data_IF_801702366713
#
_entry.id   IF_801702366713
#
_cell.length_a   1.000
_cell.length_b   1.000
_cell.length_c   1.000
_cell.angle_alpha   90.00
_cell.angle_beta   90.00
_cell.angle_gamma   90.00
#
_symmetry.space_group_name_H-M   'P 1'
#
loop_
_entity.id
_entity.type
_entity.pdbx_description
1 polymer ?
#
# COMPACT_ATOMS: atom_id res chain seq x y z
N UNK A 1 7.13 11.90 25.62
CA UNK A 1 6.78 10.71 26.82
C UNK A 1 6.05 10.63 27.09
N UNK A 2 4.88 11.02 26.84
CA UNK A 2 3.41 10.48 26.34
C UNK A 2 3.02 8.83 25.87
N UNK A 3 4.02 8.69 24.69
CA UNK A 3 3.33 7.64 23.97
C UNK A 3 4.26 6.27 24.68
N UNK A 4 5.46 6.67 25.59
CA UNK A 4 6.16 5.53 26.16
C UNK A 4 4.68 5.37 27.39
N UNK A 5 3.76 6.17 27.88
CA UNK A 5 3.06 5.99 28.70
C UNK A 5 1.90 5.14 28.67
N UNK A 6 0.99 5.97 27.40
CA UNK A 6 0.32 5.05 26.40
C UNK A 6 0.50 3.97 26.30
N UNK A 7 1.72 3.54 25.61
CA UNK A 7 1.92 1.99 25.38
C UNK A 7 2.54 1.59 26.73
N UNK A 8 2.78 2.00 27.91
CA UNK A 8 2.60 0.90 29.04
C UNK A 8 1.22 0.61 29.69
N UNK A 9 0.55 2.08 29.56
CA UNK A 9 -1.14 1.55 30.25
C UNK A 9 -1.67 0.42 29.03
N UNK A 10 -1.17 0.53 27.54
CA UNK A 10 -2.06 -0.48 27.14
C UNK A 10 -1.55 -1.99 27.28
N UNK A 11 -0.14 -2.03 27.58
CA UNK A 11 0.52 -3.03 27.88
C UNK A 11 0.40 -3.86 29.70
N UNK A 12 -0.61 -2.78 30.71
CA UNK A 12 -0.67 -3.56 31.61
C UNK A 12 -1.85 -3.83 32.10
N UNK A 13 -2.87 -3.61 31.62
CA UNK A 13 -3.95 -5.00 31.43
C UNK A 13 -3.94 -6.41 31.34
N UNK A 14 -2.42 -5.73 30.15
CA UNK A 14 -2.20 -7.44 29.21
C UNK A 14 -0.99 -8.27 30.26
N UNK A 15 -1.29 -9.60 30.53
CA UNK A 15 -1.00 -10.35 31.43
C UNK A 15 -0.33 -11.48 30.76
N UNK A 16 0.48 -12.10 31.55
CA UNK A 16 1.22 -13.12 30.14
C UNK A 16 1.36 -14.40 29.45
N UNK A 17 0.37 -13.87 28.97
CA UNK A 17 -0.22 -15.36 28.60
C UNK A 17 -0.36 -15.12 27.03
N UNK A 18 -0.52 -13.62 26.45
CA UNK A 18 -0.20 -13.42 25.20
C UNK A 18 0.95 -13.35 24.18
N UNK A 19 2.55 -13.69 24.60
CA UNK A 19 3.39 -14.15 24.45
C UNK A 19 3.72 -15.58 24.15
N UNK A 20 3.20 -16.33 24.13
CA UNK A 20 2.40 -18.00 23.61
C UNK A 20 1.98 -18.29 22.60
N UNK A 21 1.20 -17.18 21.85
CA UNK A 21 0.12 -17.40 20.98
C UNK A 21 -1.19 -16.63 21.05
N UNK A 22 -0.52 -15.02 21.14
CA UNK A 22 -2.01 -14.17 20.66
C UNK A 22 -3.02 -14.56 19.78
N UNK A 23 -3.99 -14.66 20.57
CA UNK A 23 -5.19 -14.90 19.27
C UNK A 23 -5.56 -14.37 17.66
N UNK A 24 -4.55 -12.55 17.58
CA UNK A 24 -4.14 -12.30 16.67
C UNK A 24 -3.06 -13.29 15.42
N UNK A 25 -1.38 -13.42 16.28
CA UNK A 25 -0.81 -14.84 15.89
C UNK A 25 -1.51 -15.91 15.30
N UNK A 26 -1.91 -16.22 16.11
CA UNK A 26 -2.83 -17.85 15.63
C UNK A 26 -3.90 -17.68 14.14
N UNK A 27 -4.85 -16.07 13.92
CA UNK A 27 -5.72 -15.83 13.37
C UNK A 27 -4.17 -14.86 11.42
N UNK A 28 -3.15 -14.81 12.17
CA UNK A 28 -2.40 -14.53 11.08
C UNK A 28 -1.46 -15.73 10.36
N UNK A 29 -1.07 -16.71 11.35
CA UNK A 29 -0.88 -18.36 11.55
C UNK A 29 -1.84 -18.96 10.41
N UNK A 30 -2.90 -18.57 10.37
CA UNK A 30 -4.50 -19.37 9.91
C UNK A 30 -5.07 -18.67 8.59
N UNK A 31 -4.33 -17.59 8.19
CA UNK A 31 -4.41 -16.80 7.28
C UNK A 31 -3.55 -17.33 5.98
N UNK A 32 -1.96 -16.91 6.09
CA UNK A 32 -0.92 -16.73 5.85
C UNK A 32 0.01 -18.20 5.60
N UNK A 33 -0.13 -19.27 7.09
CA UNK A 33 1.00 -20.12 7.42
C UNK A 33 2.07 -19.71 8.12
N UNK A 34 3.46 -20.79 7.49
CA UNK A 34 4.47 -19.81 8.10
C UNK A 34 5.60 -19.04 7.14
N UNK A 35 4.46 -18.15 6.28
CA UNK A 35 5.19 -17.34 4.98
C UNK A 35 4.85 -15.88 6.09
N UNK A 36 5.77 -15.64 7.04
CA UNK A 36 5.86 -14.46 8.17
C UNK A 36 6.44 -13.41 7.73
N UNK A 37 7.24 -13.53 6.33
CA UNK A 37 7.25 -12.29 5.23
C UNK A 37 6.03 -11.63 4.58
N UNK A 38 5.07 -12.54 4.09
CA UNK A 38 3.94 -11.77 3.88
C UNK A 38 3.19 -11.44 5.09
N UNK A 39 2.67 -12.06 5.65
CA UNK A 39 2.43 -10.90 7.18
C UNK A 39 2.74 -9.84 7.93
N UNK A 40 3.97 -10.28 7.41
CA UNK A 40 4.79 -8.82 7.69
C UNK A 40 4.53 -7.66 6.57
N UNK A 41 4.55 -7.91 5.19
CA UNK A 41 4.21 -6.88 4.00
C UNK A 41 2.61 -6.42 4.41
N UNK A 42 1.68 -7.42 4.97
CA UNK A 42 0.37 -7.24 4.87
C UNK A 42 -0.19 -6.28 6.21
N UNK A 43 0.57 -6.44 7.57
CA UNK A 43 0.52 -5.34 8.61
C UNK A 43 1.27 -4.19 7.82
N UNK A 44 2.16 -4.31 7.47
CA UNK A 44 3.00 -2.83 7.31
C UNK A 44 2.35 -2.09 6.15
N UNK A 45 1.21 -2.87 4.77
CA UNK A 45 0.69 -1.96 3.89
C UNK A 45 0.15 -1.02 4.03
N UNK A 46 -1.06 -0.73 5.12
CA UNK A 46 -1.60 0.29 5.56
C UNK A 46 -0.48 1.44 5.81
N UNK A 47 0.33 1.53 6.69
CA UNK A 47 1.60 2.70 6.73
C UNK A 47 2.16 2.85 5.96
N UNK A 48 2.46 2.03 4.83
CA UNK A 48 3.19 2.50 3.62
C UNK A 48 2.36 3.95 2.82
N UNK A 49 1.07 3.54 2.90
CA UNK A 49 0.10 4.55 2.64
C UNK A 49 -0.06 6.11 3.10
N UNK A 50 0.34 6.04 4.28
CA UNK A 50 0.32 7.22 5.30
C UNK A 50 1.43 8.38 4.38
N UNK A 51 2.33 7.71 3.96
CA UNK A 51 3.65 9.07 3.07
C UNK A 51 2.33 9.78 2.07
N UNK A 52 3.04 10.74 2.09
CA UNK A 52 1.68 12.08 0.80
C UNK A 52 2.67 11.61 -0.42
N UNK A 53 1.81 10.91 -1.48
CA UNK A 53 2.30 10.60 -2.54
C UNK A 53 1.50 11.19 -3.55
N UNK A 54 2.14 11.82 -4.74
CA UNK A 54 1.12 12.03 -5.70
C UNK A 54 -0.29 11.78 -6.43
N UNK A 55 -0.12 10.20 -6.28
CA UNK A 55 -1.17 9.41 -6.31
C UNK A 55 -1.38 8.35 -5.12
N UNK A 56 -2.26 8.30 -4.56
CA UNK A 56 -2.60 7.43 -3.72
C UNK A 56 -2.77 6.10 -4.03
N UNK A 57 -1.86 4.92 -3.64
CA UNK A 57 -1.17 3.62 -3.48
C UNK A 57 0.00 3.69 -4.70
N UNK A 58 0.81 4.72 -4.75
CA UNK A 58 1.68 5.08 -5.87
C UNK A 58 2.84 4.42 -4.91
N UNK A 59 3.02 3.43 -4.76
CA UNK A 59 4.64 3.08 -4.00
C UNK A 59 5.18 2.44 -4.95
N UNK A 60 6.70 2.24 -4.46
CA UNK A 60 7.48 2.29 -5.65
C UNK A 60 8.17 3.23 -6.23
N UNK A 61 8.05 4.72 -5.87
CA UNK A 61 8.70 6.03 -6.67
C UNK A 61 10.04 5.76 -6.23
N UNK A 62 11.07 5.41 -6.98
CA UNK A 62 12.38 5.41 -6.98
C UNK A 62 13.17 6.79 -7.63
N UNK A 63 13.25 7.79 -6.71
CA UNK A 63 13.52 8.84 -7.01
C UNK A 63 14.84 9.15 -7.58
N UNK A 64 15.26 8.77 -9.11
CA UNK A 64 15.92 8.73 -9.83
C UNK A 64 16.28 9.77 -10.19
N UNK A 65 16.82 11.16 -9.76
CA UNK A 65 17.45 12.51 -10.12
C UNK A 65 16.61 13.27 -10.83
N UNK A 66 16.88 14.64 -10.28
CA UNK A 66 15.83 15.61 -11.36
C UNK A 66 16.24 15.44 -13.04
N UNK A 67 17.29 14.90 -13.49
CA UNK A 67 17.33 14.82 -14.67
C UNK A 67 17.14 13.97 -15.54
N UNK A 68 16.63 12.53 -14.71
CA UNK A 68 16.31 11.56 -15.44
C UNK A 68 14.73 11.35 -15.77
N UNK A 69 13.51 12.44 -15.40
CA UNK A 69 12.38 12.54 -15.67
C UNK A 69 12.17 13.30 -16.72
N UNK A 70 11.46 12.41 -17.86
CA UNK A 70 11.33 13.13 -19.15
C UNK A 70 10.69 14.22 -18.63
N UNK A 71 10.55 15.86 -19.67
CA UNK A 71 10.23 16.53 -19.51
C UNK A 71 8.68 16.37 -20.29
N UNK A 72 7.47 16.09 -20.13
CA UNK A 72 6.88 15.74 -20.76
C UNK A 72 6.04 16.70 -21.05
N UNK A 73 6.22 17.90 -21.18
CA UNK A 73 5.24 19.18 -21.33
C UNK A 73 4.08 18.85 -20.65
N UNK A 74 3.23 20.76 -20.66
CA UNK A 74 1.41 20.32 -19.60
C UNK A 74 0.77 19.41 -20.46
N UNK A 75 1.04 18.32 -21.51
CA UNK A 75 -0.63 18.44 -22.38
C UNK A 75 -0.36 17.33 -22.05
N UNK A 76 0.25 15.60 -21.75
CA UNK A 76 0.45 14.29 -22.00
C UNK A 76 -0.73 13.27 -21.40
N UNK A 77 -1.50 13.60 -20.28
CA UNK A 77 -2.27 13.24 -19.72
C UNK A 77 -3.00 13.33 -18.40
N UNK A 78 -4.42 13.05 -18.37
CA UNK A 78 -5.53 13.86 -17.66
C UNK A 78 -4.98 12.92 -16.29
N UNK A 79 -4.60 14.16 -15.30
CA UNK A 79 -4.39 14.13 -13.77
C UNK A 79 -5.34 12.98 -12.85
N UNK A 80 -6.31 13.05 -13.34
CA UNK A 80 -7.56 11.92 -12.87
C UNK A 80 -7.24 10.90 -13.52
N UNK A 81 -6.88 10.64 -14.53
CA UNK A 81 -6.71 9.50 -15.19
C UNK A 81 -6.10 8.31 -14.85
N UNK A 82 -4.79 9.55 -14.87
CA UNK A 82 -2.89 8.81 -14.14
C UNK A 82 -3.51 8.09 -12.94
N UNK A 83 -3.91 9.17 -11.97
CA UNK A 83 -4.15 8.75 -10.68
C UNK A 83 -5.09 7.66 -10.80
N UNK A 84 -6.04 7.40 -11.10
CA UNK A 84 -6.94 6.56 -10.70
C UNK A 84 -6.40 5.07 -11.91
N UNK A 85 -5.34 4.98 -12.65
CA UNK A 85 -4.52 3.62 -13.04
C UNK A 85 -3.50 3.40 -12.11
N UNK A 86 -2.89 4.06 -11.24
CA UNK A 86 -1.80 3.77 -10.79
C UNK A 86 -2.59 3.52 -9.25
N UNK A 87 -3.59 4.09 -8.50
CA UNK A 87 -4.59 3.58 -7.68
C UNK A 87 -5.01 2.15 -8.22
N UNK A 88 -5.95 1.95 -9.29
CA UNK A 88 -6.28 0.67 -9.36
C UNK A 88 -4.98 -0.58 -9.89
N UNK A 89 -3.97 -0.02 -10.49
CA UNK A 89 -3.25 -0.93 -10.79
C UNK A 89 -2.31 -1.65 -9.63
N UNK A 90 -1.97 -0.07 -8.56
CA UNK A 90 -1.58 -0.55 -7.06
C UNK A 90 -2.67 -2.18 -6.45
N UNK A 91 -3.45 -0.91 -6.09
CA UNK A 91 -4.86 -2.05 -5.59
C UNK A 91 -4.68 -3.35 -5.93
N UNK A 92 -4.69 -3.61 -7.39
CA UNK A 92 -4.93 -4.56 -8.18
C UNK A 92 -3.37 -5.75 -7.76
N UNK A 93 -2.12 -5.41 -8.19
CA UNK A 93 -1.39 -5.71 -7.67
C UNK A 93 -1.03 -6.26 -6.25
N UNK A 94 -1.61 -5.53 -5.37
CA UNK A 94 -1.48 -5.49 -3.79
C UNK A 94 -2.26 -6.59 -3.79
N UNK A 95 -3.69 -6.96 -3.84
CA UNK A 95 -4.89 -7.36 -4.34
C UNK A 95 -4.39 -9.42 -4.44
N UNK A 96 -3.69 -9.17 -5.34
CA UNK A 96 -3.54 -10.17 -6.45
C UNK A 96 -1.94 -10.96 -5.73
N UNK A 97 -1.32 -9.99 -5.05
CA UNK A 97 -0.32 -10.41 -4.38
C UNK A 97 -0.62 -11.12 -2.82
N UNK A 98 -1.52 -10.82 -2.16
CA UNK A 98 -1.50 -11.22 -0.77
C UNK A 98 -2.90 -12.51 -1.19
N UNK A 99 -3.64 -12.58 -2.47
CA UNK A 99 -4.36 -13.81 -2.90
C UNK A 99 -3.23 -14.73 -2.77
N UNK A 100 -2.13 -14.70 -3.54
CA UNK A 100 -1.26 -16.09 -3.64
C UNK A 100 -0.16 -16.37 -2.23
N UNK A 101 -0.46 -15.12 -1.43
CA UNK A 101 0.09 -15.25 -0.11
C UNK A 101 -0.72 -16.04 0.81
N UNK A 102 -1.62 -15.84 0.85
CA UNK A 102 -3.64 -16.24 1.87
C UNK A 102 -3.28 -17.91 1.42
N UNK A 103 -3.14 -18.45 2.23
CA UNK A 103 -4.20 -19.73 2.11
C UNK A 103 -5.74 -20.34 1.42
N UNK A 104 -5.53 -21.28 0.98
CA UNK A 104 -6.94 -21.59 0.08
C UNK A 104 -8.43 -21.53 0.74
N UNK A 105 -8.24 -21.98 2.22
CA UNK A 105 -9.75 -22.34 2.55
C UNK A 105 -10.01 -20.77 3.23
N UNK A 106 -8.92 -19.73 2.88
CA UNK A 106 -9.76 -17.74 3.62
C UNK A 106 -10.63 -17.59 2.79
N UNK A 107 -11.56 -16.66 3.14
CA UNK A 107 -12.40 -15.59 2.38
C UNK A 107 -11.45 -14.40 2.02
N UNK A 108 -10.35 -14.87 0.88
CA UNK A 108 -9.42 -13.79 0.05
C UNK A 108 -10.24 -12.62 -0.20
N UNK A 109 -11.45 -12.13 -0.46
CA UNK A 109 -11.55 -11.05 -1.30
C UNK A 109 -12.38 -10.40 0.25
N UNK A 110 -12.83 -10.78 0.81
CA UNK A 110 -13.43 -9.94 2.04
C UNK A 110 -11.96 -9.80 2.98
N UNK A 111 -11.01 -10.51 3.16
CA UNK A 111 -10.05 -10.02 3.67
C UNK A 111 -9.01 -8.88 2.65
N UNK A 112 -9.36 -8.65 1.92
CA UNK A 112 -8.47 -7.75 1.02
C UNK A 112 -9.26 -6.46 1.07
N UNK A 113 -10.47 -6.22 1.08
CA UNK A 113 -11.84 -5.14 1.03
C UNK A 113 -11.66 -4.82 2.19
N UNK A 114 -11.21 -6.16 3.83
CA UNK A 114 -10.84 -5.33 4.90
C UNK A 114 -9.55 -4.31 5.07
N UNK A 115 -8.97 -5.08 4.39
CA UNK A 115 -7.18 -4.36 4.05
C UNK A 115 -7.90 -2.68 3.62
N UNK A 116 -8.71 -2.78 2.85
CA UNK A 116 -8.53 -1.34 1.86
C UNK A 116 -8.93 -0.38 3.27
N UNK A 117 -10.08 -1.29 3.53
CA UNK A 117 -10.92 -0.18 3.99
C UNK A 117 -10.03 0.32 5.44
N UNK A 118 -9.27 -0.46 6.17
CA UNK A 118 -8.59 -0.02 7.22
C UNK A 118 -6.99 0.71 6.67
N UNK A 119 -6.93 0.56 5.13
CA UNK A 119 -5.93 1.05 4.59
C UNK A 119 -6.81 2.88 4.09
N UNK A 120 -7.89 2.74 4.12
CA UNK A 120 -8.38 4.25 4.16
C UNK A 120 -8.60 4.92 5.32
N UNK A 121 -9.18 4.46 6.47
CA UNK A 121 -9.10 5.23 8.19
C UNK A 121 -8.18 5.28 8.45
N UNK A 122 -6.50 4.69 8.24
CA UNK A 122 -5.21 4.97 8.43
C UNK A 122 -5.07 5.95 7.78
N UNK A 123 -5.31 6.02 6.22
CA UNK A 123 -4.51 6.85 5.61
C UNK A 123 -5.27 8.30 5.86
N UNK A 124 -6.62 8.16 6.07
CA UNK A 124 -7.63 9.68 6.63
C UNK A 124 -7.51 10.45 7.96
N UNK A 125 -7.72 8.99 8.63
CA UNK A 125 -6.86 9.42 10.29
C UNK A 125 -5.29 10.33 10.55
N UNK A 126 -4.65 9.59 9.41
CA UNK A 126 -3.29 10.18 9.71
C UNK A 126 -3.04 11.66 8.72
N UNK A 127 -3.66 11.76 7.82
CA UNK A 127 -4.24 12.98 7.06
C UNK A 127 -4.57 14.16 7.64
N UNK A 128 -5.30 13.90 8.77
CA UNK A 128 -6.20 14.96 9.54
C UNK A 128 -5.36 15.08 10.83
N UNK A 129 -4.33 13.94 11.36
CA UNK A 129 -3.18 14.48 12.47
C UNK A 129 -2.15 15.30 11.53
N UNK A 130 -1.61 15.16 10.42
CA UNK A 130 -0.65 16.26 10.07
C UNK A 130 -0.80 17.56 9.64
N UNK A 131 -2.45 17.60 9.08
CA UNK A 131 -2.89 18.56 8.44
C UNK A 131 -3.92 19.41 8.95
N UNK A 132 -4.80 18.83 9.40
CA UNK A 132 -5.94 19.27 10.59
C UNK A 132 -7.19 18.29 9.83
N UNK A 133 -8.20 18.43 10.78
CA UNK A 133 -9.42 17.74 10.60
C UNK A 133 -10.72 17.69 9.15
N UNK A 134 -10.24 18.62 8.81
CA UNK A 134 -10.97 19.51 7.60
C UNK A 134 -10.05 18.48 6.36
N UNK A 135 -8.94 18.25 6.17
CA UNK A 135 -8.44 17.70 5.35
C UNK A 135 -7.97 15.98 5.49
N UNK A 136 -8.74 15.67 6.45
CA UNK A 136 -8.76 13.84 6.44
C UNK A 136 -9.09 13.28 5.08
N UNK A 137 -10.05 13.83 4.45
CA UNK A 137 -10.68 12.92 2.69
C UNK A 137 -9.85 13.81 1.83
N UNK A 138 -8.89 14.37 1.99
CA UNK A 138 -8.16 15.19 0.99
C UNK A 138 -7.90 14.63 -0.45
N UNK A 139 -7.29 13.48 0.05
CA UNK A 139 -6.13 12.62 -1.02
C UNK A 139 -7.51 11.62 -1.64
N UNK A 140 -9.14 11.62 -0.66
CA UNK A 140 -9.39 10.70 -1.89
C UNK A 140 -10.02 11.48 -2.75
N UNK A 141 -9.64 11.63 -4.17
CA UNK A 141 -9.90 12.14 -5.51
C UNK A 141 -10.54 11.14 -6.33
N UNK A 142 -11.34 12.22 -7.14
CA UNK A 142 -12.16 11.24 -8.29
C UNK A 142 -11.42 10.16 -8.79
N UNK A 143 -10.48 9.98 -9.38
CA UNK A 143 -9.32 9.07 -9.61
C UNK A 143 -8.94 8.07 -8.52
N UNK A 144 -8.87 8.59 -7.58
CA UNK A 144 -8.69 7.27 -6.19
C UNK A 144 -9.82 6.42 -5.97
N UNK A 145 -10.82 7.09 -6.25
CA UNK A 145 -12.08 6.33 -5.98
C UNK A 145 -12.36 5.30 -7.22
N UNK A 146 -12.23 5.81 -8.66
CA UNK A 146 -12.29 5.35 -9.53
C UNK A 146 -11.54 3.84 -9.72
N UNK A 147 -10.28 4.19 -9.04
CA UNK A 147 -9.42 3.29 -9.46
C UNK A 147 -9.28 2.28 -8.19
N UNK A 148 -9.54 2.60 -6.92
CA UNK A 148 -10.28 1.54 -5.73
C UNK A 148 -11.37 0.72 -6.39
N UNK A 149 -12.29 0.90 -6.98
CA UNK A 149 -13.96 0.31 -7.66
C UNK A 149 -13.09 -0.52 -8.66
N UNK A 150 -12.59 0.15 -9.54
CA UNK A 150 -12.34 -0.99 -10.76
C UNK A 150 -10.78 -1.75 -10.15
N UNK A 151 -10.09 -1.55 -9.46
CA UNK A 151 -8.96 -2.21 -9.07
C UNK A 151 -9.71 -3.14 -7.68
N UNK A 152 -10.79 -3.43 -7.33
CA UNK A 152 -11.52 -4.00 -6.82
C UNK A 152 -12.42 -5.31 -7.77
N UNK A 153 -12.97 -4.45 -8.45
CA UNK A 153 -13.31 -4.99 -9.34
C UNK A 153 -12.71 -6.33 -10.40
N UNK A 154 -11.44 -5.82 -10.43
CA UNK A 154 -10.36 -6.92 -10.83
C UNK A 154 -9.68 -7.60 -10.31
N UNK A 155 -9.26 -7.20 -8.94
CA UNK A 155 -9.13 -8.39 -7.72
C UNK A 155 -10.61 -9.72 -8.08
N UNK A 156 -11.79 -9.03 -8.04
CA UNK A 156 -12.86 -10.32 -8.00
C UNK A 156 -12.23 -11.34 -9.32
N UNK A 157 -12.40 -10.42 -10.17
CA UNK A 157 -12.33 -11.48 -11.49
C UNK A 157 -10.89 -11.95 -11.72
N UNK A 158 -9.45 -11.21 -10.59
CA UNK A 158 -8.55 -12.28 -10.97
C UNK A 158 -8.51 -13.20 -9.80
N UNK A 159 -9.33 -13.44 -8.69
CA UNK A 159 -9.32 -14.66 -7.94
C UNK A 159 -9.68 -16.10 -8.24
N UNK A 160 -10.51 -15.68 -9.50
CA UNK A 160 -10.80 -16.89 -9.84
C UNK A 160 -9.67 -17.14 -11.11
N UNK A 161 -9.12 -16.81 -11.73
CA UNK A 161 -7.58 -17.08 -11.97
C UNK A 161 -6.55 -18.19 -11.54
N UNK A 162 -6.23 -19.22 -12.03
CA UNK A 162 -4.88 -20.35 -11.84
C UNK A 162 -4.00 -19.27 -11.00
N UNK A 163 -2.95 -20.18 -10.45
CA UNK A 163 -2.22 -19.40 -9.27
C UNK A 163 -1.11 -18.54 -10.72
N UNK A 164 -0.84 -19.83 -11.64
CA UNK A 164 -0.09 -18.62 -12.89
C UNK A 164 -0.40 -17.47 -13.53
N UNK A 165 -1.51 -17.76 -13.59
CA UNK A 165 -1.73 -16.48 -14.33
C UNK A 165 -2.02 -15.15 -13.32
N UNK A 166 -2.58 -14.81 -12.13
CA UNK A 166 -2.61 -14.57 -10.91
C UNK A 166 -1.17 -14.09 -11.03
N UNK A 167 0.00 -14.49 -10.53
CA UNK A 167 1.48 -14.67 -10.71
C UNK A 167 1.73 -13.40 -11.76
N UNK A 168 1.70 -13.92 -12.91
CA UNK A 168 2.19 -13.01 -14.30
C UNK A 168 1.51 -11.99 -14.06
N UNK A 169 -0.18 -11.76 -13.84
CA UNK A 169 -0.97 -10.32 -13.67
C UNK A 169 -0.57 -9.71 -12.70
N UNK A 170 0.34 -10.16 -11.61
CA UNK A 170 0.57 -9.08 -10.31
C UNK A 170 2.17 -8.61 -10.62
N UNK A 171 2.78 -9.40 -11.40
CA UNK A 171 3.55 -9.25 -11.74
C UNK A 171 4.38 -8.16 -12.73
N UNK A 172 3.25 -7.80 -13.46
CA UNK A 172 2.95 -7.26 -15.06
C UNK A 172 2.00 -6.10 -14.30
N UNK A 173 1.16 -5.83 -13.13
CA UNK A 173 0.65 -4.66 -12.48
C UNK A 173 2.00 -3.66 -11.55
N UNK A 174 2.45 -4.80 -11.17
CA UNK A 174 3.72 -4.03 -10.41
C UNK A 174 5.00 -3.23 -11.27
N UNK A 175 5.15 -3.83 -12.52
CA UNK A 175 6.17 -3.37 -13.32
C UNK A 175 5.21 -1.93 -14.04
N UNK A 176 3.65 -2.19 -14.18
CA UNK A 176 3.37 -0.95 -14.99
C UNK A 176 3.21 0.21 -14.10
N UNK A 177 2.93 -0.40 -12.64
CA UNK A 177 2.94 0.76 -11.72
C UNK A 177 4.24 1.62 -11.28
N UNK A 178 5.27 0.50 -11.45
CA UNK A 178 6.53 1.28 -11.53
C UNK A 178 6.94 1.86 -12.69
N UNK A 179 6.31 2.05 -14.01
CA UNK A 179 6.83 2.65 -15.27
C UNK A 179 5.49 3.83 -14.91
N UNK A 180 4.64 3.92 -14.43
CA UNK A 180 3.80 4.73 -14.32
C UNK A 180 4.23 6.09 -13.47
N UNK A 181 4.37 5.42 -12.17
CA UNK A 181 5.09 6.50 -11.10
C UNK A 181 6.00 7.03 -11.05
N UNK A 182 7.40 6.14 -12.04
CA UNK A 182 8.43 7.20 -12.22
C UNK A 182 8.70 7.67 -13.58
N UNK A 183 8.17 7.24 -14.89
CA UNK A 183 8.17 7.89 -16.06
C UNK A 183 7.29 9.01 -16.42
N UNK A 184 5.98 9.11 -15.25
CA UNK A 184 5.08 9.94 -15.61
C UNK A 184 5.37 11.56 -14.94
N UNK A 185 4.98 12.63 -15.19
CA UNK A 185 4.86 13.63 -14.49
C UNK A 185 4.28 13.52 -13.33
N UNK A 186 5.22 14.29 -12.18
CA UNK A 186 4.43 14.20 -10.80
C UNK A 186 3.05 15.16 -11.38
N UNK A 187 1.76 14.98 -10.32
CA UNK A 187 0.67 16.17 -10.72
C UNK A 187 1.16 17.67 -10.08
N UNK A 188 0.98 18.42 -10.86
CA UNK A 188 1.22 20.03 -10.50
C UNK A 188 0.70 20.70 -9.15
N UNK A 189 -0.46 20.17 -8.95
CA UNK A 189 -1.00 20.43 -8.01
C UNK A 189 -0.39 19.68 -6.38
N UNK A 190 0.30 18.90 -6.61
CA UNK A 190 1.40 18.19 -5.60
C UNK A 190 2.50 18.93 -5.41
N UNK A 191 3.36 19.49 -6.56
CA UNK A 191 4.09 20.53 -6.26
C UNK A 191 4.24 21.50 -5.44
N UNK A 192 2.84 21.86 -5.55
CA UNK A 192 2.28 23.39 -4.58
C UNK A 192 2.13 22.96 -3.27
N UNK A 193 1.48 21.50 -2.96
CA UNK A 193 1.72 21.04 -1.54
C UNK A 193 3.07 20.54 -0.62
N UNK A 194 3.63 20.50 -1.43
CA UNK A 194 5.27 20.27 -0.96
C UNK A 194 5.61 21.09 0.22
N UNK A 195 5.44 22.62 0.20
CA UNK A 195 5.91 23.32 1.44
C UNK A 195 5.15 22.79 2.54
N UNK A 196 3.50 22.33 2.64
CA UNK A 196 2.85 21.77 3.61
C UNK A 196 3.53 20.63 4.37
N UNK A 197 3.94 19.62 3.55
CA UNK A 197 4.61 18.60 3.92
C UNK A 197 5.68 19.07 5.10
N UNK A 198 6.67 19.57 4.28
CA UNK A 198 7.88 20.29 5.39
C UNK A 198 7.27 20.63 6.50
N UNK A 199 6.51 21.30 6.60
CA UNK A 199 5.48 22.05 7.83
C UNK A 199 4.25 21.29 8.59
N UNK A 200 4.16 19.80 8.43
CA UNK A 200 3.57 18.83 8.61
C UNK A 200 3.84 19.02 10.52
N UNK A 201 3.15 18.23 11.20
CA UNK A 201 3.67 17.92 12.93
C UNK A 201 4.27 16.39 12.96
N UNK A 202 4.61 16.07 11.51
CA UNK A 202 4.85 14.99 11.64
C UNK A 202 5.83 14.74 10.67
N UNK A 203 7.01 15.63 10.40
CA UNK A 203 8.20 15.52 9.39
C UNK A 203 8.69 14.11 9.95
N UNK A 204 9.68 13.82 11.29
CA UNK A 204 10.22 12.83 10.87
C UNK A 204 9.58 11.24 10.74
N UNK A 205 8.30 11.74 11.17
CA UNK A 205 7.44 10.27 11.21
C UNK A 205 7.47 10.04 9.30
N UNK A 206 7.05 11.18 8.63
CA UNK A 206 7.09 10.69 7.51
C UNK A 206 8.32 10.67 6.31
N UNK A 207 9.37 10.84 6.64
CA UNK A 207 10.97 10.37 6.40
C UNK A 207 10.76 8.81 6.39
N UNK A 208 10.29 8.07 7.96
CA UNK A 208 10.26 6.68 7.78
C UNK A 208 8.84 6.33 7.16
N UNK A 209 7.79 7.12 6.97
CA UNK A 209 6.69 6.01 5.94
C UNK A 209 7.34 6.08 5.10
N UNK A 210 7.78 7.45 4.43
CA UNK A 210 8.52 7.21 2.88
C UNK A 210 9.66 6.14 2.42
N UNK A 211 10.63 5.77 3.23
CA UNK A 211 11.45 4.54 3.28
C UNK A 211 10.19 3.55 3.02
N UNK A 212 9.30 3.40 3.82
CA UNK A 212 8.49 1.98 3.69
C UNK A 212 7.77 2.47 2.64
N UNK A 213 7.03 3.31 1.79
CA UNK A 213 6.25 3.26 0.95
C UNK A 213 7.11 2.77 -0.01
N UNK A 214 8.65 3.41 -0.17
CA UNK A 214 9.74 2.58 -1.07
C UNK A 214 10.35 1.22 -0.91
N UNK A 215 10.16 0.78 -0.13
CA UNK A 215 10.79 -0.41 0.27
C UNK A 215 9.97 -1.75 0.32
N UNK A 216 8.38 -1.33 0.15
CA UNK A 216 7.37 -2.66 -0.05
C UNK A 216 7.22 -3.09 -0.76
N UNK A 217 7.80 -2.51 -2.11
CA UNK A 217 7.34 -2.79 -3.46
C UNK A 217 8.22 -4.07 -3.80
N UNK A 218 9.36 -3.47 -3.80
CA UNK A 218 10.75 -3.97 -4.29
C UNK A 218 10.71 -5.36 -3.12
N UNK A 219 10.58 -5.61 -1.89
CA UNK A 219 10.52 -6.48 -0.98
C UNK A 219 9.20 -7.64 -1.35
N UNK A 220 7.81 -7.12 -1.63
CA UNK A 220 7.10 -7.87 -2.76
C UNK A 220 7.37 -8.60 -3.67
N UNK A 221 8.28 -7.88 -4.29
CA UNK A 221 8.70 -8.52 -5.56
C UNK A 221 9.70 -9.42 -5.82
N UNK A 222 10.58 -9.46 -4.59
CA UNK A 222 11.59 -10.66 -3.83
C UNK A 222 10.86 -11.22 -3.82
N UNK A 223 9.56 -11.74 -2.96
CA UNK A 223 8.99 -12.38 -2.34
C UNK A 223 8.25 -13.37 -3.63
N UNK A 224 7.70 -12.73 -4.88
CA UNK A 224 7.19 -13.14 -5.99
C UNK A 224 8.02 -13.78 -6.76
N UNK A 225 9.55 -13.21 -6.66
CA UNK A 225 10.28 -14.28 -7.45
C UNK A 225 10.66 -15.73 -6.55
N UNK A 226 10.65 -15.64 -4.86
CA UNK A 226 10.59 -16.50 -4.26
C UNK A 226 9.74 -17.97 -4.72
N UNK A 227 8.29 -16.91 -4.91
CA UNK A 227 7.10 -18.19 -4.88
C UNK A 227 7.27 -18.62 -6.26
N UNK A 228 7.52 -17.71 -7.39
CA UNK A 228 7.38 -18.33 -8.42
C UNK A 228 8.45 -19.48 -8.72
N UNK A 229 9.35 -19.65 -8.23
CA UNK A 229 10.18 -20.56 -8.04
C UNK A 229 9.97 -21.94 -7.25
N UNK A 230 8.76 -21.67 -6.13
CA UNK A 230 8.35 -22.93 -5.44
C UNK A 230 7.62 -23.62 -6.22
N UNK A 231 6.85 -22.46 -7.34
CA UNK A 231 5.42 -23.23 -8.63
C UNK A 231 6.14 -24.36 -8.84
N UNK A 232 7.69 -24.46 -9.70
CA UNK A 232 8.55 -24.90 -10.80
C UNK A 232 8.58 -26.39 -10.02
N UNK A 233 8.50 -26.44 -8.97
CA UNK A 233 9.25 -27.88 -8.19
C UNK A 233 8.15 -28.36 -7.77
#
# INVERSE_FOLDING_TARGET
>A
MLGAFIGALIAVPLGPSWLSGSAVRKRFDYWFGTRWLSVTLFILFPFAQIYPQSSWLGMGFLSLGPDLSPNWGTQVINHTIQEGLITGLSWLGVGLFFSLALRPNVSKYKLLMALLLVTILIKSLFTALQFGAEYGFVWLSVGAIWGMVLGSLFILIGLELSARIRLITCITAFIGLMALVNYFPDNPYFAISLPRLNQSRLVHFNDLMQWLSWLWLPVALIWLVHYARGIKR
#
